data_IF_644216941456
#
_entry.id   IF_644216941456
#
_cell.length_a   1.000
_cell.length_b   1.000
_cell.length_c   1.000
_cell.angle_alpha   90.00
_cell.angle_beta   90.00
_cell.angle_gamma   90.00
#
_symmetry.space_group_name_H-M   'P 1'
#
loop_
_entity.id
_entity.type
_entity.pdbx_description
1 polymer ?
#
# COMPACT_ATOMS: atom_id res chain seq x y z
N UNK A 1 -4.61 -14.03 -5.50
CA UNK A 1 -5.26 -13.22 -4.17
C UNK A 1 -5.27 -13.43 -2.92
N UNK A 2 -4.80 -12.85 -2.06
CA UNK A 2 -4.38 -13.26 -0.47
C UNK A 2 -5.51 -12.15 0.03
N UNK A 3 -6.17 -12.47 0.64
CA UNK A 3 -6.69 -10.94 2.12
C UNK A 3 -6.10 -11.31 3.41
N UNK A 4 -4.39 -10.37 2.99
CA UNK A 4 -3.80 -10.05 4.13
C UNK A 4 -4.74 -9.65 5.32
N UNK A 5 -4.94 -9.97 6.03
CA UNK A 5 -6.37 -9.67 7.22
C UNK A 5 -5.51 -8.81 7.86
N UNK A 6 -5.52 -7.30 7.81
CA UNK A 6 -5.12 -6.95 8.46
C UNK A 6 -5.68 -6.33 9.50
N UNK A 7 -7.09 -7.30 10.11
CA UNK A 7 -7.66 -6.81 11.37
C UNK A 7 -6.79 -6.93 12.77
N UNK A 8 -6.07 -7.88 12.70
CA UNK A 8 -5.16 -8.56 13.49
C UNK A 8 -4.04 -7.47 14.31
N UNK A 9 -3.90 -6.26 12.93
CA UNK A 9 -2.72 -5.41 13.21
C UNK A 9 -3.32 -3.73 14.26
N UNK A 10 -2.14 -3.47 14.89
CA UNK A 10 -3.05 -2.22 15.90
C UNK A 10 -2.75 -1.28 15.14
N UNK A 11 -3.87 0.01 15.45
CA UNK A 11 -4.40 1.10 14.33
C UNK A 11 -2.62 1.89 14.24
N UNK A 12 -1.84 2.08 15.10
CA UNK A 12 -0.91 2.60 15.17
C UNK A 12 0.38 2.18 13.52
N UNK A 13 0.03 0.32 13.96
CA UNK A 13 1.10 -0.38 13.06
C UNK A 13 0.16 0.22 11.53
N UNK A 14 -1.24 0.16 11.13
CA UNK A 14 -1.55 -0.13 10.40
C UNK A 14 -1.56 1.68 9.57
N UNK A 15 -1.38 2.36 10.35
CA UNK A 15 -0.84 4.14 9.96
C UNK A 15 0.79 4.06 9.94
N UNK A 16 1.28 3.49 10.02
CA UNK A 16 3.29 3.46 10.20
C UNK A 16 3.11 2.79 8.39
N UNK A 17 2.73 1.45 8.45
CA UNK A 17 2.72 0.44 6.87
C UNK A 17 2.31 1.19 5.89
N UNK A 18 1.45 2.39 6.25
CA UNK A 18 0.69 3.17 5.31
C UNK A 18 1.03 4.19 4.87
N UNK A 19 1.74 5.31 6.03
CA UNK A 19 3.02 6.22 5.10
C UNK A 19 4.15 5.50 4.13
N UNK A 20 4.86 4.46 4.86
CA UNK A 20 5.66 3.38 4.18
C UNK A 20 5.05 3.21 2.78
N UNK A 21 4.02 2.51 2.41
CA UNK A 21 3.61 2.21 1.17
C UNK A 21 2.95 3.18 0.44
N UNK A 22 2.83 4.12 1.11
CA UNK A 22 2.36 5.74 0.47
C UNK A 22 3.89 6.33 -0.28
N UNK A 23 4.87 6.39 0.22
CA UNK A 23 6.17 6.78 -0.04
C UNK A 23 6.85 5.44 -0.93
N UNK A 24 6.70 4.46 -1.08
CA UNK A 24 7.07 3.45 -1.84
C UNK A 24 6.09 4.01 -3.03
N UNK A 25 5.36 4.06 -3.54
CA UNK A 25 4.20 4.41 -4.51
C UNK A 25 4.61 5.81 -4.97
N UNK A 26 5.04 6.38 -4.26
CA UNK A 26 6.21 7.63 -4.82
C UNK A 26 7.27 7.71 -5.50
N UNK A 27 7.95 7.35 -4.96
CA UNK A 27 9.20 6.59 -5.35
C UNK A 27 9.11 5.47 -6.41
N UNK A 28 8.30 4.75 -6.78
CA UNK A 28 7.79 3.84 -7.76
C UNK A 28 7.33 5.21 -8.70
N UNK A 29 6.63 5.87 -8.81
CA UNK A 29 6.37 6.83 -9.56
C UNK A 29 7.28 7.34 -10.35
N UNK A 30 8.29 8.02 -9.36
CA UNK A 30 9.82 8.55 -9.94
C UNK A 30 10.35 7.40 -10.31
N UNK A 31 10.72 6.67 -10.18
CA UNK A 31 11.20 5.58 -11.10
C UNK A 31 10.33 5.33 -12.41
N UNK A 32 9.04 4.94 -12.28
CA UNK A 32 8.50 4.99 -13.88
C UNK A 32 8.39 5.86 -14.23
N UNK A 33 8.56 7.66 -13.92
CA UNK A 33 8.32 8.39 -15.10
C UNK A 33 9.80 8.32 -15.62
N UNK A 34 10.85 7.95 -14.91
CA UNK A 34 12.67 7.65 -15.97
C UNK A 34 12.22 6.43 -17.12
N UNK A 35 11.07 5.82 -17.10
CA UNK A 35 11.13 4.56 -18.21
C UNK A 35 11.90 3.16 -17.43
N UNK A 36 12.39 3.74 -16.16
CA UNK A 36 13.16 2.24 -15.91
C UNK A 36 12.07 0.69 -15.33
N UNK A 37 11.17 1.24 -15.47
CA UNK A 37 10.29 0.55 -14.49
C UNK A 37 9.19 -0.69 -15.40
N UNK A 38 9.97 -1.91 -15.67
CA UNK A 38 9.75 -3.28 -16.11
C UNK A 38 8.16 -3.60 -15.36
N UNK A 39 8.35 -3.24 -14.37
CA UNK A 39 7.22 -4.24 -13.61
C UNK A 39 5.88 -3.37 -13.15
N UNK A 40 4.94 -2.48 -13.94
CA UNK A 40 3.71 -2.08 -13.71
C UNK A 40 2.87 -2.82 -12.49
N UNK A 41 3.16 -4.13 -12.64
CA UNK A 41 2.52 -4.89 -11.24
C UNK A 41 2.55 -4.54 -10.05
N UNK A 42 3.44 -4.45 -9.73
CA UNK A 42 4.14 -3.88 -8.34
C UNK A 42 3.19 -3.18 -7.97
N UNK A 43 2.91 -1.41 -9.12
CA UNK A 43 2.61 -0.37 -8.48
C UNK A 43 0.90 -0.88 -8.16
N UNK A 44 0.11 -1.43 -9.08
CA UNK A 44 -1.06 -2.09 -8.52
C UNK A 44 -1.15 -2.91 -7.99
N UNK A 45 -0.53 -3.16 -7.05
CA UNK A 45 -0.49 -4.44 -6.24
C UNK A 45 -0.41 -3.58 -4.77
N UNK A 46 0.49 -2.45 -4.56
CA UNK A 46 0.98 -1.48 -3.99
C UNK A 46 -0.72 -0.02 -3.35
N UNK A 47 -0.98 -0.12 -4.46
CA UNK A 47 -2.46 0.56 -4.47
C UNK A 47 -3.28 -0.47 -3.48
N UNK A 48 -3.94 -1.28 -4.27
CA UNK A 48 -4.53 -2.12 -3.35
C UNK A 48 -4.29 -2.52 -1.90
N UNK A 49 -3.01 -2.55 -1.58
CA UNK A 49 -2.64 -2.53 0.19
C UNK A 49 -2.98 -1.73 0.67
N UNK A 50 -2.57 -0.30 0.15
CA UNK A 50 -3.42 0.58 0.59
C UNK A 50 -4.53 0.76 0.76
N UNK A 51 -5.28 0.52 -0.41
CA UNK A 51 -6.99 0.51 -0.14
C UNK A 51 -7.30 -0.27 0.80
N UNK A 52 -7.12 -1.59 1.09
CA UNK A 52 -7.05 -2.64 1.93
C UNK A 52 -6.81 -2.20 3.39
N UNK A 53 -6.04 -1.63 4.07
CA UNK A 53 -5.33 -0.65 4.85
C UNK A 53 -6.04 0.37 5.38
N UNK A 54 -6.92 1.30 4.36
CA UNK A 54 -7.57 1.96 4.56
C UNK A 54 -9.38 1.64 5.16
N UNK A 55 -9.35 0.58 4.70
CA UNK A 55 -10.56 -0.18 4.39
C UNK A 55 -10.63 -0.90 5.78
N UNK A 56 -9.71 -1.51 6.65
CA UNK A 56 -9.31 -1.95 7.94
C UNK A 56 -9.73 -0.93 8.77
N UNK A 57 -8.87 0.33 8.68
CA UNK A 57 -9.18 1.65 9.66
C UNK A 57 -10.51 2.16 9.74
N UNK A 58 -11.42 2.08 8.32
CA UNK A 58 -12.35 2.67 8.48
C UNK A 58 -13.46 1.60 9.45
N UNK A 59 -13.21 -0.05 8.80
CA UNK A 59 -14.05 -0.69 9.77
C UNK A 59 -14.19 -1.12 10.92
N UNK A 60 -12.74 -0.55 11.88
CA UNK A 60 -12.92 -0.27 13.67
C UNK A 60 -13.22 1.19 13.63
N UNK A 61 -13.43 2.07 12.88
CA UNK A 61 -14.22 3.15 13.56
C UNK A 61 -16.13 2.88 13.47
#
# INVERSE_FOLDING_TARGET
>A
MKKVDFKNKTTEELQKTLIEKRNALKDFNFKSSGGATKNVKTGNITKKEIARILTALNSKK
#
